data_IF_051913110633
#
_entry.id   IF_051913110633
#
_cell.length_a   1.000
_cell.length_b   1.000
_cell.length_c   1.000
_cell.angle_alpha   90.00
_cell.angle_beta   90.00
_cell.angle_gamma   90.00
#
_symmetry.space_group_name_H-M   'P 1'
#
loop_
_entity.id
_entity.type
_entity.pdbx_description
1 polymer ?
#
# COMPACT_ATOMS: atom_id res chain seq x y z
N UNK A 1 -17.77 4.22 -1.45
CA UNK A 1 -17.25 4.99 -2.20
C UNK A 1 -17.40 3.54 -3.13
N UNK A 2 -17.90 3.19 -3.70
CA UNK A 2 -18.09 2.03 -4.58
C UNK A 2 -17.52 2.28 -6.47
N UNK A 3 -16.61 2.15 -6.61
CA UNK A 3 -15.54 2.00 -7.77
C UNK A 3 -16.76 1.35 -8.75
N UNK A 4 -17.35 2.12 -10.03
CA UNK A 4 -18.40 1.38 -10.47
C UNK A 4 -17.06 0.66 -12.10
N UNK A 5 -17.41 -0.59 -11.63
CA UNK A 5 -16.38 -1.91 -12.00
C UNK A 5 -17.26 -1.59 -14.01
N UNK A 6 -15.87 -1.12 -15.04
CA UNK A 6 -16.52 -0.69 -16.27
C UNK A 6 -17.13 -2.25 -16.49
N UNK A 7 -18.39 -2.09 -17.13
CA UNK A 7 -18.67 -3.52 -17.83
C UNK A 7 -18.41 -3.48 -19.47
N UNK A 8 -18.12 -4.81 -19.62
CA UNK A 8 -17.43 -5.63 -21.07
C UNK A 8 -18.52 -4.11 -21.66
N UNK A 9 -17.59 -3.63 -22.87
CA UNK A 9 -18.50 -2.65 -24.22
C UNK A 9 -18.86 -1.51 -23.48
N UNK A 10 -18.19 -0.38 -22.41
CA UNK A 10 -18.62 1.20 -21.97
C UNK A 10 -17.34 1.30 -21.67
N UNK A 11 -16.71 2.39 -22.03
CA UNK A 11 -15.57 3.08 -21.27
C UNK A 11 -16.01 4.38 -20.88
N UNK A 12 -15.25 5.19 -19.73
CA UNK A 12 -15.71 6.06 -18.78
C UNK A 12 -14.26 6.78 -18.44
N UNK A 13 -14.76 8.24 -18.50
CA UNK A 13 -13.61 9.10 -17.87
C UNK A 13 -14.15 9.72 -16.99
N UNK A 14 -13.73 10.05 -15.71
CA UNK A 14 -13.74 10.54 -14.78
C UNK A 14 -13.19 10.89 -13.94
N UNK A 15 -13.15 12.52 -13.63
CA UNK A 15 -12.70 13.61 -12.16
C UNK A 15 -13.09 13.19 -10.88
N UNK A 16 -12.02 13.15 -9.96
CA UNK A 16 -12.30 13.51 -8.56
C UNK A 16 -11.74 14.88 -8.09
N UNK A 17 -12.52 15.35 -7.86
CA UNK A 17 -11.81 16.92 -7.24
C UNK A 17 -11.86 17.14 -5.92
N UNK A 18 -11.02 17.59 -5.01
CA UNK A 18 -10.89 17.98 -3.40
C UNK A 18 -10.53 19.26 -3.15
N UNK A 19 -11.22 19.92 -2.57
CA UNK A 19 -11.23 21.18 -2.13
C UNK A 19 -11.11 20.93 -0.19
N UNK A 20 -10.35 21.60 0.24
CA UNK A 20 -10.12 21.79 1.48
C UNK A 20 -9.73 23.15 1.86
N UNK A 21 -10.23 23.68 2.85
CA UNK A 21 -9.84 24.91 3.54
C UNK A 21 -9.24 24.84 4.70
N UNK A 22 -7.92 25.41 4.51
CA UNK A 22 -7.13 25.58 5.66
C UNK A 22 -5.71 24.58 6.36
N UNK A 23 -5.96 23.83 5.38
CA UNK A 23 -5.07 22.97 5.33
C UNK A 23 -3.68 23.18 4.98
N UNK A 24 -2.64 23.43 5.91
CA UNK A 24 -1.01 23.69 5.86
C UNK A 24 -0.34 22.59 5.00
N UNK A 25 -0.38 21.50 5.14
CA UNK A 25 0.62 20.35 5.01
C UNK A 25 -0.37 19.69 3.56
N UNK A 26 -1.24 20.12 3.00
CA UNK A 26 -2.00 19.37 1.78
C UNK A 26 -2.48 20.15 0.70
N UNK A 27 -2.30 19.97 -0.34
CA UNK A 27 -3.10 21.22 -1.35
C UNK A 27 -4.62 21.76 -1.24
N UNK A 28 -4.48 22.88 -1.48
CA UNK A 28 -5.75 23.06 -1.19
C UNK A 28 -6.81 22.26 -2.05
N UNK A 29 -6.75 22.40 -3.09
CA UNK A 29 -7.36 21.65 -4.09
C UNK A 29 -6.79 20.83 -5.17
N UNK A 30 -7.36 19.56 -5.31
CA UNK A 30 -6.33 18.81 -6.11
C UNK A 30 -7.44 17.89 -7.12
N UNK A 31 -7.15 17.14 -8.05
CA UNK A 31 -8.12 16.74 -9.24
C UNK A 31 -7.05 15.15 -9.56
N UNK A 32 -8.25 14.39 -9.64
CA UNK A 32 -7.20 13.14 -10.29
C UNK A 32 -8.35 12.95 -11.11
N UNK A 33 -7.47 12.70 -12.58
CA UNK A 33 -8.67 12.04 -13.52
C UNK A 33 -8.02 10.72 -13.76
N UNK A 34 -9.53 9.87 -14.39
CA UNK A 34 -9.56 8.43 -14.30
C UNK A 34 -10.13 8.07 -15.85
N UNK A 35 -9.58 7.14 -16.25
CA UNK A 35 -9.99 6.64 -17.58
C UNK A 35 -10.32 5.31 -17.04
N UNK A 36 -11.57 4.48 -17.19
CA UNK A 36 -12.28 3.18 -16.80
C UNK A 36 -11.62 2.95 -15.36
N UNK A 37 -11.55 3.88 -14.80
CA UNK A 37 -11.15 3.78 -13.32
C UNK A 37 -9.61 3.53 -13.03
N UNK A 38 -8.77 3.99 -13.64
CA UNK A 38 -7.44 4.08 -13.58
C UNK A 38 -6.92 5.35 -13.53
N UNK A 39 -6.31 6.25 -12.61
CA UNK A 39 -5.92 7.29 -12.57
C UNK A 39 -4.60 7.59 -13.66
N UNK A 40 -5.07 8.50 -14.58
CA UNK A 40 -4.46 9.07 -16.06
C UNK A 40 -3.52 10.30 -15.63
N UNK A 41 -4.32 10.98 -14.80
CA UNK A 41 -3.74 12.18 -14.26
C UNK A 41 -3.82 12.98 -12.65
N UNK A 42 -3.50 14.11 -12.48
CA UNK A 42 -3.08 14.33 -11.48
C UNK A 42 -2.47 15.62 -11.50
N UNK A 43 -3.43 16.86 -10.96
CA UNK A 43 -3.38 18.17 -10.48
C UNK A 43 -3.25 18.64 -9.08
N UNK A 44 -2.52 19.40 -8.53
CA UNK A 44 -2.34 20.52 -7.26
C UNK A 44 -2.70 21.56 -7.11
N UNK A 45 -3.25 22.68 -6.17
CA UNK A 45 -2.82 23.55 -6.39
C UNK A 45 -1.36 24.37 -5.59
N UNK A 46 -0.79 23.36 -5.02
CA UNK A 46 0.61 23.41 -4.47
C UNK A 46 1.52 24.20 -5.67
N UNK A 47 1.18 22.79 -6.31
CA UNK A 47 2.21 23.02 -8.15
C UNK A 47 1.90 23.48 -9.33
N UNK A 48 0.51 23.87 -8.97
CA UNK A 48 0.09 24.30 -10.27
C UNK A 48 0.33 23.69 -11.81
N UNK A 49 0.81 22.33 -11.70
CA UNK A 49 0.91 22.12 -12.81
C UNK A 49 0.35 20.25 -13.13
N UNK A 50 -0.09 19.82 -14.27
CA UNK A 50 -1.22 18.84 -14.63
C UNK A 50 0.23 17.59 -14.72
N UNK A 51 0.49 16.42 -13.83
CA UNK A 51 1.25 15.64 -14.36
C UNK A 51 0.74 13.83 -14.36
N UNK A 52 1.41 13.63 -15.69
CA UNK A 52 1.05 12.32 -15.86
C UNK A 52 1.11 11.07 -14.96
N UNK A 53 -0.16 10.23 -14.86
CA UNK A 53 0.26 9.07 -13.99
C UNK A 53 0.26 7.68 -14.71
N UNK A 54 0.37 8.03 -15.96
CA UNK A 54 0.48 6.76 -17.21
C UNK A 54 1.95 6.52 -17.06
N UNK A 55 2.05 5.06 -17.00
CA UNK A 55 3.27 4.49 -16.83
C UNK A 55 4.22 4.29 -17.67
N UNK A 56 3.79 4.59 -19.34
CA UNK A 56 3.81 4.44 -20.72
C UNK A 56 3.65 6.01 -21.33
N UNK A 57 3.44 6.81 -20.49
CA UNK A 57 3.73 8.17 -20.90
C UNK A 57 3.90 9.11 -19.35
N UNK A 58 4.69 9.34 -19.66
CA UNK A 58 5.44 10.36 -18.37
C UNK A 58 5.34 11.67 -18.38
N UNK A 59 5.01 11.70 -19.73
CA UNK A 59 4.51 13.10 -20.32
C UNK A 59 3.17 13.61 -20.47
N UNK A 60 2.52 14.34 -20.28
CA UNK A 60 1.02 14.89 -20.48
C UNK A 60 0.85 15.05 -21.95
N UNK A 61 -0.09 14.09 -22.30
CA UNK A 61 -0.30 14.44 -23.42
C UNK A 61 -0.26 15.53 -24.49
N UNK A 62 0.33 15.68 -25.49
CA UNK A 62 0.52 16.49 -26.59
C UNK A 62 -0.66 17.63 -26.89
N UNK A 63 -1.86 16.48 -26.91
CA UNK A 63 -2.99 16.87 -27.90
C UNK A 63 -3.80 18.01 -26.58
N UNK A 64 -3.73 18.17 -25.49
CA UNK A 64 -4.54 19.02 -24.53
C UNK A 64 -3.61 20.00 -23.77
N UNK A 65 -3.89 21.09 -24.39
CA UNK A 65 -2.96 22.71 -23.81
C UNK A 65 -3.23 22.52 -22.08
N UNK A 66 -2.32 22.65 -21.83
CA UNK A 66 -1.70 22.55 -20.48
C UNK A 66 -2.21 23.72 -20.22
N UNK A 67 -2.81 25.10 -20.69
CA UNK A 67 -3.07 26.08 -20.61
C UNK A 67 -4.53 25.69 -20.36
N UNK A 68 -5.48 25.24 -20.67
CA UNK A 68 -6.96 24.97 -21.01
C UNK A 68 -7.34 24.04 -19.99
N UNK A 69 -6.10 23.00 -19.35
CA UNK A 69 -6.75 22.13 -18.51
C UNK A 69 -6.26 22.91 -17.36
N UNK A 70 -4.90 23.85 -17.01
CA UNK A 70 -5.21 25.01 -15.82
C UNK A 70 -6.75 25.62 -15.71
N UNK A 71 -6.88 25.94 -16.73
CA UNK A 71 -8.06 26.98 -16.81
C UNK A 71 -9.49 26.34 -16.17
N UNK A 72 -9.89 24.77 -17.08
CA UNK A 72 -10.43 24.53 -16.46
C UNK A 72 -10.44 23.98 -14.48
N UNK A 73 -9.01 23.67 -14.02
CA UNK A 73 -8.96 23.80 -13.01
C UNK A 73 -9.19 25.10 -11.86
N UNK A 74 -8.66 25.99 -12.75
CA UNK A 74 -9.47 27.07 -11.83
C UNK A 74 -10.89 27.71 -11.69
N UNK A 75 -11.14 27.38 -13.03
CA UNK A 75 -12.97 27.26 -13.24
C UNK A 75 -13.26 26.53 -12.17
N UNK A 76 -12.96 25.23 -11.95
CA UNK A 76 -13.69 23.99 -11.05
C UNK A 76 -13.41 24.59 -9.55
N UNK A 77 -12.30 25.15 -9.03
CA UNK A 77 -11.58 25.62 -7.65
C UNK A 77 -12.69 26.65 -7.53
N UNK A 78 -13.33 27.51 -8.32
CA UNK A 78 -13.89 28.88 -7.74
C UNK A 78 -15.35 28.82 -7.92
N UNK A 79 -15.99 27.87 -8.83
CA UNK A 79 -16.93 27.09 -8.00
C UNK A 79 -17.50 26.50 -6.85
N UNK A 80 -16.26 25.30 -6.91
CA UNK A 80 -16.18 24.62 -5.51
C UNK A 80 -15.92 25.20 -4.32
N UNK A 81 -15.30 26.41 -4.17
CA UNK A 81 -15.23 27.47 -3.67
C UNK A 81 -16.57 28.08 -2.87
N UNK A 82 -17.08 28.45 -3.72
CA UNK A 82 -18.62 29.29 -3.59
C UNK A 82 -19.09 28.14 -3.29
N UNK A 83 -19.57 27.00 -3.36
CA UNK A 83 -20.49 25.54 -2.64
C UNK A 83 -19.71 25.54 -1.54
N UNK A 84 -18.63 25.54 -1.19
CA UNK A 84 -18.27 25.17 0.06
C UNK A 84 -18.78 26.31 0.93
N UNK A 85 -19.00 27.13 0.52
CA UNK A 85 -19.11 28.97 1.43
C UNK A 85 -20.37 28.69 1.85
N UNK A 86 -21.45 28.06 0.66
CA UNK A 86 -22.97 28.11 0.83
C UNK A 86 -22.75 26.79 1.94
N UNK A 87 -22.28 25.68 1.96
CA UNK A 87 -22.63 24.06 2.49
C UNK A 87 -22.35 24.61 3.89
N UNK A 88 -21.05 25.76 4.16
CA UNK A 88 -20.45 26.30 5.34
C UNK A 88 -22.16 26.68 6.15
N UNK A 89 -22.41 28.09 5.20
CA UNK A 89 -23.58 28.77 5.72
C UNK A 89 -24.36 27.88 6.32
N UNK A 90 -24.93 27.05 5.34
CA UNK A 90 -26.75 26.00 5.46
C UNK A 90 -26.67 25.52 6.93
N UNK A 91 -25.06 24.95 7.16
CA UNK A 91 -24.91 23.63 7.87
C UNK A 91 -24.67 25.16 9.57
N UNK A 92 -24.56 26.18 9.57
CA UNK A 92 -24.29 26.83 11.00
C UNK A 92 -22.69 26.92 11.12
N UNK A 93 -21.74 26.06 10.52
CA UNK A 93 -20.30 26.22 10.34
C UNK A 93 -19.52 27.08 10.09
N UNK A 94 -19.17 28.14 11.16
CA UNK A 94 -18.34 29.17 11.11
C UNK A 94 -16.57 28.99 11.65
N UNK A 95 -16.09 27.89 11.79
CA UNK A 95 -14.84 27.90 11.40
C UNK A 95 -14.40 25.77 11.61
N UNK A 96 -13.26 25.68 11.56
CA UNK A 96 -13.27 24.04 11.55
C UNK A 96 -12.51 23.78 9.82
N UNK A 97 -11.82 22.46 9.66
CA UNK A 97 -11.48 21.97 8.88
C UNK A 97 -12.74 21.50 8.00
N UNK A 98 -13.37 21.97 7.16
CA UNK A 98 -13.93 21.32 5.97
C UNK A 98 -13.86 21.09 4.32
N UNK A 99 -14.56 20.28 4.19
CA UNK A 99 -13.90 19.59 2.90
C UNK A 99 -15.42 19.59 1.81
N UNK A 100 -14.65 20.31 0.69
CA UNK A 100 -15.99 19.55 -0.64
C UNK A 100 -15.25 19.24 -1.64
N UNK A 101 -16.49 18.18 -1.89
CA UNK A 101 -15.63 16.84 -2.65
C UNK A 101 -16.77 16.84 -4.06
N UNK A 102 -16.09 17.24 -5.25
CA UNK A 102 -16.83 16.30 -6.50
C UNK A 102 -16.47 15.42 -7.37
N UNK A 103 -17.49 14.96 -7.93
CA UNK A 103 -17.19 13.62 -8.70
C UNK A 103 -18.05 13.80 -9.91
N UNK A 104 -17.17 14.24 -11.31
CA UNK A 104 -18.09 14.16 -12.28
C UNK A 104 -16.89 13.32 -13.76
N UNK A 105 -18.26 12.93 -14.62
CA UNK A 105 -17.53 12.09 -15.41
C UNK A 105 -18.32 11.60 -16.54
N UNK A 106 -18.30 11.14 -17.48
CA UNK A 106 -19.18 10.70 -18.89
C UNK A 106 -18.64 9.30 -18.92
N UNK A 107 -19.67 8.60 -19.91
CA UNK A 107 -19.74 6.89 -19.82
C UNK A 107 -19.73 6.76 -21.27
N UNK A 108 -18.95 6.14 -22.71
CA UNK A 108 -19.40 5.92 -23.46
C UNK A 108 -19.81 4.42 -24.02
N UNK A 109 -20.52 4.02 -24.18
CA UNK A 109 -21.04 2.65 -24.85
C UNK A 109 -20.41 2.46 -25.74
N UNK A 110 -20.59 0.92 -26.48
CA UNK A 110 -20.40 0.88 -28.10
C UNK A 110 -21.48 0.83 -28.22
N UNK A 111 -22.76 0.76 -28.31
CA UNK A 111 -23.89 1.40 -29.35
C UNK A 111 -23.58 2.68 -29.22
N UNK A 112 -22.59 3.82 -28.80
CA UNK A 112 -22.83 5.18 -29.09
C UNK A 112 -23.75 5.85 -28.12
N UNK A 113 -24.24 5.31 -27.03
CA UNK A 113 -25.15 5.78 -25.80
C UNK A 113 -24.06 6.67 -24.89
N UNK A 114 -24.28 7.81 -24.33
CA UNK A 114 -23.46 8.78 -23.61
C UNK A 114 -24.39 8.97 -22.57
N UNK A 115 -23.65 8.37 -21.14
CA UNK A 115 -24.18 9.27 -19.69
C UNK A 115 -22.90 10.29 -19.42
N UNK A 116 -23.77 11.45 -18.65
CA UNK A 116 -22.77 12.10 -17.82
C UNK A 116 -23.17 12.01 -16.08
N UNK A 117 -22.49 12.00 -15.60
CA UNK A 117 -22.85 12.29 -13.98
C UNK A 117 -21.84 13.09 -13.23
N UNK A 118 -22.63 13.80 -12.17
CA UNK A 118 -22.06 14.99 -11.24
C UNK A 118 -22.36 14.62 -9.96
N UNK A 119 -21.68 14.82 -8.82
CA UNK A 119 -21.91 14.42 -7.81
C UNK A 119 -21.71 15.43 -6.21
N UNK A 120 -21.69 15.79 -5.83
CA UNK A 120 -21.25 17.02 -4.73
C UNK A 120 -21.19 16.20 -3.37
N UNK A 121 -20.29 16.58 -2.71
CA UNK A 121 -20.09 15.92 -1.49
C UNK A 121 -19.48 16.92 -0.39
N UNK A 122 -19.33 17.38 1.19
CA UNK A 122 -19.35 17.83 2.12
C UNK A 122 -19.00 17.34 2.92
N UNK A 123 -17.62 17.25 3.96
CA UNK A 123 -17.21 16.75 4.94
C UNK A 123 -17.11 14.88 4.55
N UNK A 124 -17.14 14.48 3.64
CA UNK A 124 -17.36 13.32 3.15
C UNK A 124 -18.50 12.51 3.44
N UNK A 125 -19.58 13.47 3.31
CA UNK A 125 -21.11 12.85 2.71
C UNK A 125 -21.58 13.51 1.55
N UNK A 126 -22.07 12.45 0.85
CA UNK A 126 -22.67 12.85 -0.39
C UNK A 126 -24.05 14.34 0.04
N UNK A 127 -24.21 15.41 -1.14
CA UNK A 127 -25.03 16.24 -0.70
C UNK A 127 -25.74 16.28 -2.19
N UNK A 128 -25.23 16.72 -2.93
CA UNK A 128 -26.28 17.03 -4.21
C UNK A 128 -25.77 15.82 -5.74
N UNK A 129 -26.61 15.70 -6.42
CA UNK A 129 -26.34 14.66 -7.37
C UNK A 129 -26.71 15.52 -8.65
N UNK A 130 -26.15 15.79 -10.05
CA UNK A 130 -26.57 16.14 -10.88
C UNK A 130 -27.69 15.73 -12.15
N UNK A 131 -28.57 15.82 -12.28
CA UNK A 131 -30.00 15.35 -12.83
C UNK A 131 -29.85 15.82 -14.48
N UNK A 132 -29.42 15.27 -14.97
CA UNK A 132 -29.33 15.14 -16.74
C UNK A 132 -30.84 15.39 -17.23
N UNK A 133 -31.80 14.85 -16.96
CA UNK A 133 -32.98 14.82 -17.25
C UNK A 133 -33.97 16.11 -16.57
N UNK A 134 -33.35 17.15 -16.18
CA UNK A 134 -33.79 18.43 -15.04
C UNK A 134 -32.92 19.47 -15.68
N UNK A 135 -31.97 19.17 -15.94
CA UNK A 135 -30.68 19.95 -16.31
C UNK A 135 -29.95 20.48 -14.64
N UNK A 136 -30.62 20.04 -14.04
CA UNK A 136 -30.28 20.76 -12.17
C UNK A 136 -29.56 20.02 -11.33
N UNK A 137 -28.69 20.34 -9.91
CA UNK A 137 -28.53 19.39 -8.78
C UNK A 137 -30.24 19.29 -8.25
N UNK A 138 -29.72 18.21 -7.86
CA UNK A 138 -31.20 17.50 -6.69
C UNK A 138 -30.20 16.96 -5.63
N UNK A 139 -31.15 17.39 -4.73
CA UNK A 139 -30.58 17.04 -3.17
C UNK A 139 -30.85 15.50 -2.70
N UNK A 140 -29.41 15.40 -1.97
CA UNK A 140 -29.36 13.95 -1.66
C UNK A 140 -29.77 13.62 -0.34
N UNK A 141 -29.67 15.07 0.86
CA UNK A 141 -29.86 14.89 1.65
C UNK A 141 -31.63 15.58 2.10
N UNK A 142 -32.70 15.37 3.03
CA UNK A 142 -33.86 15.79 3.15
C UNK A 142 -33.69 17.57 3.50
N UNK A 143 -32.09 18.06 4.36
CA UNK A 143 -32.17 19.54 4.54
C UNK A 143 -31.66 20.06 3.93
N UNK A 144 -31.52 19.81 2.32
CA UNK A 144 -30.88 20.56 1.29
C UNK A 144 -32.62 21.13 0.23
N UNK A 145 -33.61 20.11 0.56
CA UNK A 145 -34.84 20.34 -0.14
C UNK A 145 -35.33 22.04 -0.85
N UNK A 146 -34.66 23.18 -0.03
CA UNK A 146 -35.33 24.14 -0.26
C UNK A 146 -34.40 25.46 -0.36
N UNK A 147 -32.98 24.34 -0.46
CA UNK A 147 -31.77 25.05 -0.60
C UNK A 147 -31.50 25.69 -2.17
N UNK A 148 -32.38 26.73 -2.89
CA UNK A 148 -31.81 26.68 -4.24
C UNK A 148 -30.51 27.15 -4.46
N UNK A 149 -30.18 28.20 -3.42
CA UNK A 149 -28.51 28.71 -4.04
C UNK A 149 -27.53 27.41 -4.02
N UNK A 150 -27.38 26.29 -2.56
CA UNK A 150 -26.64 25.38 -3.39
C UNK A 150 -26.65 24.30 -4.43
N UNK A 151 -28.31 24.03 -4.88
CA UNK A 151 -29.27 23.86 -6.08
C UNK A 151 -28.57 24.28 -7.46
N UNK A 152 -28.00 25.39 -7.36
CA UNK A 152 -28.20 26.47 -8.21
C UNK A 152 -27.33 26.18 -9.35
N UNK A 153 -27.05 25.93 -10.70
CA UNK A 153 -26.74 25.42 -11.46
C UNK A 153 -26.77 26.58 -12.47
N UNK A 154 -25.39 26.96 -13.41
CA UNK A 154 -25.46 27.36 -14.67
C UNK A 154 -25.39 26.16 -16.04
N UNK A 155 -26.71 26.06 -16.13
CA UNK A 155 -27.58 25.36 -17.00
C UNK A 155 -26.62 25.10 -18.28
N UNK A 156 -26.05 26.53 -19.42
CA UNK A 156 -25.15 26.60 -19.87
C UNK A 156 -23.67 25.85 -19.93
N UNK A 157 -23.10 26.08 -18.97
CA UNK A 157 -21.96 25.47 -18.89
C UNK A 157 -22.12 24.10 -18.52
N UNK A 158 -23.28 23.25 -17.66
CA UNK A 158 -23.05 22.18 -17.39
C UNK A 158 -23.17 21.06 -18.70
N UNK A 159 -24.49 21.44 -19.46
CA UNK A 159 -24.99 20.85 -20.53
C UNK A 159 -24.18 21.12 -22.19
N UNK A 160 -24.00 21.90 -22.08
CA UNK A 160 -22.78 22.66 -23.92
C UNK A 160 -21.48 22.62 -23.60
N UNK A 161 -21.25 22.61 -22.51
CA UNK A 161 -19.02 22.53 -22.47
C UNK A 161 -19.19 21.28 -21.55
N UNK A 162 -19.48 21.02 -20.19
CA UNK A 162 -18.71 19.83 -19.88
C UNK A 162 -18.70 18.32 -20.18
N UNK A 163 -20.19 17.94 -20.81
CA UNK A 163 -20.45 16.87 -21.41
C UNK A 163 -19.98 16.58 -22.48
N UNK A 164 -20.40 17.60 -23.72
CA UNK A 164 -19.38 17.55 -24.67
C UNK A 164 -17.94 17.26 -25.07
N UNK A 165 -17.32 17.51 -24.00
CA UNK A 165 -15.67 18.05 -23.70
C UNK A 165 -15.66 16.81 -23.37
N UNK A 166 -15.89 16.46 -22.05
CA UNK A 166 -15.72 15.17 -21.50
C UNK A 166 -15.32 14.02 -22.27
N UNK A 167 -16.58 13.92 -23.19
CA UNK A 167 -17.19 12.82 -24.35
C UNK A 167 -15.70 12.92 -25.27
N UNK A 168 -15.55 14.62 -25.56
CA UNK A 168 -14.30 14.44 -26.55
C UNK A 168 -13.23 14.29 -26.08
N UNK A 169 -12.84 13.97 -24.54
CA UNK A 169 -11.40 13.60 -23.72
C UNK A 169 -11.46 12.29 -23.91
N UNK A 170 -12.54 11.62 -23.44
CA UNK A 170 -12.92 9.95 -23.70
C UNK A 170 -11.93 9.48 -24.80
N UNK A 171 -12.90 10.03 -26.03
CA UNK A 171 -12.20 9.66 -27.16
C UNK A 171 -10.72 9.96 -27.60
N UNK A 172 -10.20 10.89 -27.38
CA UNK A 172 -8.93 11.55 -27.45
C UNK A 172 -8.14 10.11 -26.21
N UNK A 173 -8.13 10.27 -25.29
CA UNK A 173 -7.77 8.97 -24.43
C UNK A 173 -7.48 7.77 -24.98
N UNK A 174 -8.97 7.27 -25.45
CA UNK A 174 -9.29 6.04 -25.95
C UNK A 174 -8.39 5.71 -27.58
N UNK A 175 -8.31 6.31 -28.58
CA UNK A 175 -7.30 6.62 -29.80
C UNK A 175 -5.81 6.77 -29.29
N UNK A 176 -5.36 7.43 -28.29
CA UNK A 176 -3.96 7.07 -27.56
C UNK A 176 -3.60 5.85 -27.16
N UNK A 177 -4.67 5.04 -26.30
CA UNK A 177 -4.83 3.75 -25.69
C UNK A 177 -5.19 2.31 -26.63
N UNK A 178 -5.09 2.77 -27.90
CA UNK A 178 -5.81 1.88 -29.00
C UNK A 178 -4.48 1.00 -29.05
N UNK A 179 -3.40 1.51 -29.43
CA UNK A 179 -2.15 0.70 -30.03
C UNK A 179 -1.55 0.72 -28.62
N UNK A 180 -1.92 0.81 -27.27
CA UNK A 180 -1.12 0.72 -26.58
C UNK A 180 -0.61 -1.08 -26.59
N UNK A 181 1.08 -1.20 -25.81
CA UNK A 181 1.00 -2.60 -25.30
C UNK A 181 0.71 -2.82 -23.90
N UNK A 182 -0.59 -3.70 -23.75
CA UNK A 182 -0.95 -3.64 -22.20
C UNK A 182 0.57 -3.90 -21.56
N UNK A 183 0.60 -2.89 -20.48
CA UNK A 183 1.14 -3.86 -19.39
C UNK A 183 1.00 -4.92 -18.79
N UNK A 184 1.98 -5.55 -19.07
CA UNK A 184 1.78 -7.13 -17.88
C UNK A 184 2.72 -7.22 -16.82
N UNK A 185 2.18 -7.48 -15.75
CA UNK A 185 4.02 -7.20 -14.60
C UNK A 185 2.89 -8.61 -14.28
N UNK A 186 3.65 -9.97 -14.13
CA UNK A 186 3.44 -11.25 -13.17
C UNK A 186 2.95 -10.96 -11.68
N UNK A 187 2.67 -11.21 -11.33
CA UNK A 187 2.13 -11.73 -10.00
C UNK A 187 3.30 -12.24 -9.30
N UNK A 188 4.24 -11.60 -8.32
CA UNK A 188 5.03 -12.52 -7.05
C UNK A 188 3.89 -13.28 -6.03
N UNK A 189 3.75 -14.30 -5.70
CA UNK A 189 2.90 -14.77 -5.03
C UNK A 189 3.77 -15.51 -3.61
N UNK A 190 3.40 -15.23 -2.81
CA UNK A 190 3.62 -16.15 -1.42
C UNK A 190 2.99 -16.25 -0.59
N UNK A 191 2.78 -17.88 -0.07
CA UNK A 191 1.88 -18.13 1.49
C UNK A 191 2.95 -18.74 2.16
N UNK A 192 2.28 -17.69 3.49
CA UNK A 192 3.09 -18.04 4.75
C UNK A 192 2.48 -18.39 5.92
N UNK A 193 2.83 -18.83 6.52
CA UNK A 193 1.86 -18.92 8.03
C UNK A 193 2.22 -17.49 9.14
N UNK A 194 1.71 -16.86 9.85
CA UNK A 194 1.76 -16.04 11.05
C UNK A 194 1.25 -15.68 12.03
N UNK A 195 2.02 -16.51 13.03
CA UNK A 195 1.17 -16.54 14.75
C UNK A 195 1.63 -15.14 14.98
N UNK A 196 0.29 -14.34 15.27
CA UNK A 196 0.31 -13.22 16.08
C UNK A 196 0.87 -13.59 16.77
N UNK A 197 1.78 -12.68 17.74
CA UNK A 197 2.21 -12.56 19.01
C UNK A 197 1.52 -12.05 20.23
N UNK A 198 0.48 -10.72 19.40
CA UNK A 198 -0.35 -9.83 20.62
C UNK A 198 -1.68 -10.97 20.72
N UNK A 199 -2.07 -11.52 19.66
CA UNK A 199 -3.44 -12.45 19.81
C UNK A 199 -3.52 -13.91 20.14
N UNK A 200 -2.18 -14.74 20.02
CA UNK A 200 -1.98 -15.80 20.25
C UNK A 200 -2.29 -17.03 18.77
N UNK A 201 -3.61 -16.18 18.13
CA UNK A 201 -3.83 -16.52 16.52
C UNK A 201 -3.02 -16.95 15.93
N UNK A 202 -2.80 -17.92 14.79
CA UNK A 202 -2.02 -18.27 13.67
C UNK A 202 -3.04 -18.21 12.68
N UNK A 203 -2.44 -17.43 11.12
CA UNK A 203 -3.24 -17.22 10.63
C UNK A 203 -2.88 -17.67 8.89
N UNK A 204 -3.01 -18.19 8.06
CA UNK A 204 -2.37 -18.66 6.63
C UNK A 204 -2.50 -17.58 5.88
N UNK A 205 -1.68 -16.91 4.96
CA UNK A 205 -2.42 -15.86 4.39
C UNK A 205 -1.70 -16.23 2.68
N UNK A 206 -2.59 -15.65 1.82
CA UNK A 206 -1.72 -15.65 0.52
C UNK A 206 -1.71 -14.24 0.44
N UNK A 207 -0.57 -14.46 -0.09
CA UNK A 207 -0.21 -12.32 -1.13
C UNK A 207 -0.03 -12.66 -2.42
N UNK A 208 -0.98 -12.26 -3.03
CA UNK A 208 0.05 -11.86 -4.36
C UNK A 208 0.49 -10.52 -4.29
N UNK A 209 1.47 -9.98 -4.96
CA UNK A 209 1.79 -8.43 -4.95
C UNK A 209 2.62 -7.93 -6.24
N UNK A 210 2.48 -7.10 -6.64
CA UNK A 210 3.54 -6.32 -7.95
C UNK A 210 3.05 -6.97 -9.05
N UNK A 211 1.71 -6.72 -8.96
CA UNK A 211 0.63 -6.99 -10.56
C UNK A 211 0.34 -6.31 -10.89
N UNK A 212 0.45 -6.05 -12.30
CA UNK A 212 -1.06 -4.97 -13.37
C UNK A 212 -1.04 -6.00 -14.54
N UNK A 213 -2.62 -5.75 -14.81
CA UNK A 213 -3.57 -5.02 -14.85
C UNK A 213 -4.38 -5.13 -13.20
N UNK A 214 -5.17 -4.14 -12.54
CA UNK A 214 -6.05 -4.58 -11.61
C UNK A 214 -6.62 -5.96 -11.26
N UNK A 215 -7.23 -6.29 -12.22
CA UNK A 215 -8.28 -7.49 -11.94
C UNK A 215 -6.89 -8.86 -11.95
N UNK A 216 -7.29 -9.26 -11.04
CA UNK A 216 -6.62 -10.88 -10.36
C UNK A 216 -7.63 -11.17 -9.49
N UNK A 217 -8.28 -12.67 -9.99
CA UNK A 217 -8.25 -13.72 -9.58
C UNK A 217 -7.47 -14.72 -8.20
N UNK A 218 -7.48 -14.67 -6.85
CA UNK A 218 -6.64 -15.13 -5.75
C UNK A 218 -7.97 -16.50 -5.49
N UNK A 219 -7.35 -17.50 -5.19
CA UNK A 219 -7.77 -19.07 -4.79
C UNK A 219 -7.26 -19.36 -3.51
N UNK A 220 -7.96 -19.72 -2.44
CA UNK A 220 -7.03 -19.93 -1.35
C UNK A 220 -6.99 -21.53 -1.06
N UNK A 221 -6.33 -22.39 -1.29
CA UNK A 221 -7.07 -23.69 -1.29
C UNK A 221 -6.21 -24.73 -0.09
N UNK A 222 -7.07 -25.46 0.95
CA UNK A 222 -6.84 -26.21 1.59
C UNK A 222 -6.89 -27.47 1.33
N UNK A 223 -5.54 -28.58 1.28
CA UNK A 223 -5.62 -29.85 0.33
C UNK A 223 -6.36 -29.91 -0.49
N UNK A 224 -6.49 -28.81 -1.46
CA UNK A 224 -6.61 -28.84 -3.07
C UNK A 224 -7.81 -28.35 -3.21
N UNK A 225 -8.86 -27.98 -1.49
CA UNK A 225 -10.32 -27.34 -2.22
C UNK A 225 -10.33 -25.99 -1.94
N UNK A 226 -11.06 -25.82 -2.34
CA UNK A 226 -10.83 -23.81 -2.04
C UNK A 226 -11.74 -23.62 -0.68
N UNK A 227 -11.31 -22.78 0.01
CA UNK A 227 -11.51 -22.22 1.32
C UNK A 227 -12.77 -21.26 0.43
N UNK A 228 -13.74 -21.52 1.45
CA UNK A 228 -15.35 -20.39 1.25
C UNK A 228 -14.95 -18.81 1.78
N UNK A 229 -15.36 -18.10 1.25
CA UNK A 229 -14.70 -16.73 0.91
C UNK A 229 -15.04 -16.18 2.70
N UNK A 230 -16.15 -16.58 2.80
CA UNK A 230 -16.63 -16.13 4.54
C UNK A 230 -15.24 -16.75 5.55
N UNK A 231 -14.94 -17.46 5.21
CA UNK A 231 -13.53 -17.79 6.13
C UNK A 231 -13.06 -16.64 6.19
N UNK A 232 -12.64 -16.15 5.03
CA UNK A 232 -11.24 -14.97 4.59
C UNK A 232 -11.64 -13.99 5.23
N UNK A 233 -10.31 -13.20 5.31
CA UNK A 233 -10.12 -12.05 5.62
C UNK A 233 -9.52 -11.64 4.64
N UNK A 234 -9.18 -10.38 4.68
CA UNK A 234 -8.71 -9.24 3.26
C UNK A 234 -9.78 -9.59 2.13
N UNK A 235 -9.29 -10.02 0.51
CA UNK A 235 -10.18 -10.10 -0.45
C UNK A 235 -10.49 -8.15 -1.45
N UNK A 236 -9.36 -7.46 -0.99
CA UNK A 236 -9.89 -6.27 -1.46
C UNK A 236 -7.88 -6.03 -2.32
N UNK A 237 -8.46 -5.61 -3.65
CA UNK A 237 -7.20 -5.37 -4.32
C UNK A 237 -6.42 -3.96 -3.52
N UNK A 238 -5.20 -4.16 -3.33
CA UNK A 238 -4.80 -2.25 -3.03
C UNK A 238 -3.94 -2.30 -3.75
N UNK A 239 -3.66 -0.66 -4.11
CA UNK A 239 -2.69 -0.18 -4.92
C UNK A 239 -1.49 -0.32 -3.96
N UNK A 240 -0.33 -0.35 -5.02
CA UNK A 240 1.15 0.05 -4.38
C UNK A 240 1.63 1.28 -5.00
N UNK A 241 2.91 2.23 -4.79
CA UNK A 241 3.45 2.97 -4.50
C UNK A 241 4.30 3.04 -5.60
N UNK A 242 4.68 1.95 -6.47
CA UNK A 242 4.84 1.84 -7.99
C UNK A 242 4.04 1.80 -8.86
N UNK A 243 2.71 1.88 -8.68
CA UNK A 243 1.42 1.59 -9.77
C UNK A 243 1.15 0.61 -10.13
N UNK A 244 1.87 -0.70 -8.67
CA UNK A 244 1.24 -1.80 -9.22
C UNK A 244 0.11 -2.30 -8.32
N UNK A 245 -0.45 -3.59 -8.44
CA UNK A 245 -1.15 -3.88 -7.12
C UNK A 245 -0.69 -5.03 -6.59
N UNK A 246 -1.45 -4.79 -4.96
CA UNK A 246 -1.40 -5.95 -4.32
C UNK A 246 -2.45 -7.05 -3.61
N UNK A 247 -2.98 -8.07 -3.30
CA UNK A 247 -4.17 -8.54 -2.76
C UNK A 247 -3.72 -10.03 -2.25
N UNK A 248 -4.52 -9.59 -0.72
CA UNK A 248 -4.06 -10.35 0.15
C UNK A 248 -4.95 -11.52 0.61
N UNK A 249 -5.94 -12.48 0.66
CA UNK A 249 -6.11 -13.29 1.27
C UNK A 249 -6.12 -14.33 2.89
N UNK A 250 -6.64 -13.80 3.59
CA UNK A 250 -5.91 -15.19 4.62
C UNK A 250 -6.88 -15.75 5.75
N UNK A 251 -6.61 -16.93 6.02
CA UNK A 251 -7.57 -18.19 6.61
C UNK A 251 -6.99 -18.02 8.60
N UNK A 252 -7.80 -18.06 9.39
CA UNK A 252 -7.37 -18.02 10.58
C UNK A 252 -7.81 -19.39 11.10
N UNK A 253 -6.58 -19.93 11.72
CA UNK A 253 -6.07 -21.45 11.63
C UNK A 253 -7.31 -21.14 13.52
N UNK A 254 -7.72 -22.80 13.79
CA UNK A 254 -8.74 -22.94 14.72
C UNK A 254 -6.78 -23.51 15.35
N UNK A 255 -7.18 -23.90 16.81
CA UNK A 255 -6.28 -24.55 17.71
C UNK A 255 -5.82 -25.83 17.26
N UNK A 256 -6.84 -26.25 17.02
CA UNK A 256 -6.95 -27.79 16.79
C UNK A 256 -6.10 -28.42 15.30
N UNK A 257 -6.81 -26.90 14.50
CA UNK A 257 -5.78 -26.94 13.04
C UNK A 257 -4.44 -26.85 13.23
N UNK A 258 -3.79 -25.50 14.24
CA UNK A 258 -2.48 -25.30 14.69
C UNK A 258 -1.99 -26.80 14.70
N UNK A 259 -2.50 -27.39 15.92
CA UNK A 259 -2.08 -28.77 16.15
C UNK A 259 -2.01 -29.87 15.14
N UNK A 260 -2.94 -30.17 14.58
CA UNK A 260 -2.67 -30.60 12.87
C UNK A 260 -2.25 -30.23 11.53
N UNK A 261 -1.26 -28.83 12.03
CA UNK A 261 -0.93 -28.47 10.94
C UNK A 261 -0.10 -29.28 9.94
N UNK A 262 0.63 -29.96 10.23
CA UNK A 262 1.43 -31.04 9.63
C UNK A 262 1.14 -31.83 8.82
N UNK A 263 -0.86 -32.25 8.90
CA UNK A 263 -1.08 -32.93 7.74
C UNK A 263 -1.95 -31.82 6.71
N UNK A 264 -1.69 -30.39 6.70
CA UNK A 264 -2.96 -29.78 6.00
C UNK A 264 -2.09 -29.23 4.75
N UNK A 265 -1.79 -29.44 3.41
CA UNK A 265 -1.45 -28.64 2.42
C UNK A 265 -1.73 -27.48 1.70
N UNK A 266 -1.40 -26.33 1.85
CA UNK A 266 -1.89 -25.04 1.60
C UNK A 266 -1.55 -24.38 0.63
N UNK A 267 -2.55 -24.16 -0.77
CA UNK A 267 -1.67 -23.56 -2.30
C UNK A 267 -2.76 -22.42 -2.16
N UNK A 268 -1.58 -21.66 -2.81
CA UNK A 268 -2.57 -20.42 -3.70
C UNK A 268 -2.68 -20.46 -4.98
N UNK A 269 -3.82 -20.48 -5.62
CA UNK A 269 -4.07 -20.53 -7.27
C UNK A 269 -4.42 -19.19 -7.43
N UNK A 270 -3.58 -18.67 -8.81
CA UNK A 270 -3.75 -17.38 -8.91
C UNK A 270 -3.76 -17.06 -10.85
N UNK A 271 -4.90 -16.65 -11.07
CA UNK A 271 -5.15 -16.32 -12.32
C UNK A 271 -5.16 -15.04 -12.85
N UNK A 272 -4.15 -14.10 -13.39
CA UNK A 272 -4.12 -12.78 -14.02
C UNK A 272 -3.50 -12.82 -15.54
N UNK A 273 -4.10 -11.97 -16.08
CA UNK A 273 -4.04 -11.55 -17.50
C UNK A 273 -2.17 -11.60 -18.31
N UNK A 274 -1.59 -11.17 -17.04
CA UNK A 274 0.02 -11.17 -16.75
C UNK A 274 0.82 -12.59 -17.26
N UNK A 275 0.16 -13.46 -16.71
CA UNK A 275 0.72 -14.84 -16.46
C UNK A 275 -0.10 -15.61 -17.83
N UNK A 276 1.02 -16.51 -18.80
CA UNK A 276 0.67 -17.44 -19.77
C UNK A 276 -0.21 -18.36 -18.99
N UNK A 277 -0.11 -18.93 -18.10
CA UNK A 277 -0.96 -20.03 -17.45
C UNK A 277 -1.38 -19.63 -16.14
N UNK A 278 -2.42 -20.46 -15.20
CA UNK A 278 -2.90 -20.24 -13.63
C UNK A 278 -1.32 -20.44 -13.56
N UNK A 279 -1.10 -19.91 -12.43
CA UNK A 279 -0.09 -20.09 -11.44
C UNK A 279 -0.38 -20.61 -9.82
N UNK A 280 0.00 -22.10 -9.62
CA UNK A 280 -0.23 -22.39 -8.06
C UNK A 280 1.20 -22.63 -7.57
N UNK A 281 1.18 -21.61 -6.03
CA UNK A 281 2.61 -21.71 -5.11
C UNK A 281 1.94 -22.02 -3.78
N UNK A 282 2.61 -23.56 -3.36
CA UNK A 282 3.05 -23.99 -2.25
C UNK A 282 3.14 -23.55 -0.69
N UNK A 283 2.63 -23.61 0.11
CA UNK A 283 3.73 -22.72 1.11
C UNK A 283 4.69 -23.59 1.10
N UNK A 284 5.65 -22.82 0.96
CA UNK A 284 7.27 -23.17 1.72
C UNK A 284 7.04 -23.87 3.25
N UNK A 285 8.20 -24.95 3.48
CA UNK A 285 8.15 -25.10 4.61
C UNK A 285 9.19 -23.85 5.25
N UNK A 286 9.04 -23.70 6.25
CA UNK A 286 9.94 -23.03 7.00
C UNK A 286 11.41 -23.61 7.33
N UNK A 287 12.70 -23.31 7.28
CA UNK A 287 13.59 -23.71 7.63
C UNK A 287 13.55 -24.15 8.95
N UNK A 288 13.66 -25.59 9.62
CA UNK A 288 13.46 -26.08 11.15
C UNK A 288 15.08 -25.63 11.54
N UNK A 289 14.71 -24.68 12.15
CA UNK A 289 15.76 -24.25 12.98
C UNK A 289 15.70 -25.19 14.07
N UNK A 290 17.05 -26.22 13.43
CA UNK A 290 16.72 -27.59 14.32
C UNK A 290 17.21 -27.63 15.66
N UNK A 291 16.08 -27.71 16.28
CA UNK A 291 16.20 -27.12 18.07
C UNK A 291 16.99 -28.07 18.46
N UNK A 292 17.30 -29.21 17.99
CA UNK A 292 18.32 -30.03 18.79
C UNK A 292 19.80 -29.66 18.38
N UNK A 293 20.19 -28.40 17.41
CA UNK A 293 21.54 -28.23 17.57
C UNK A 293 21.36 -27.21 18.28
N UNK A 294 20.45 -25.87 18.10
CA UNK A 294 20.45 -25.23 19.17
C UNK A 294 20.49 -25.27 20.56
N UNK A 295 19.72 -26.14 20.92
CA UNK A 295 19.94 -27.18 22.46
C UNK A 295 21.03 -27.59 22.66
N UNK A 296 21.87 -28.49 21.29
CA UNK A 296 23.11 -29.16 21.66
C UNK A 296 24.21 -27.92 22.09
N UNK A 297 24.27 -26.72 21.30
CA UNK A 297 25.13 -25.89 21.17
C UNK A 297 24.76 -25.15 22.40
N UNK A 298 24.06 -25.15 23.24
CA UNK A 298 23.79 -24.12 24.31
C UNK A 298 24.03 -25.19 25.18
N UNK A 299 23.78 -26.03 25.35
CA UNK A 299 24.42 -27.21 26.71
C UNK A 299 25.93 -27.45 26.06
N UNK A 300 26.27 -27.62 25.25
CA UNK A 300 27.73 -27.57 24.73
C UNK A 300 28.61 -26.62 25.33
N UNK A 301 28.28 -25.11 25.38
CA UNK A 301 28.38 -23.69 25.69
C UNK A 301 28.39 -24.08 27.32
N UNK A 302 27.74 -24.16 27.75
CA UNK A 302 27.35 -24.11 29.13
C UNK A 302 28.44 -25.34 30.31
N UNK A 303 28.59 -26.49 29.13
CA UNK A 303 29.43 -27.42 30.26
C UNK A 303 30.77 -26.97 29.84
N UNK A 304 31.32 -26.57 28.46
CA UNK A 304 32.71 -25.96 28.17
C UNK A 304 32.94 -24.57 29.65
N UNK A 305 31.79 -23.72 29.57
CA UNK A 305 31.92 -22.62 30.83
C UNK A 305 31.26 -23.32 32.36
N UNK A 306 31.44 -24.02 32.57
CA UNK A 306 31.49 -24.91 33.61
C UNK A 306 32.95 -25.64 34.19
N UNK A 307 33.37 -26.70 32.99
CA UNK A 307 34.20 -27.38 33.11
C UNK A 307 35.69 -26.85 33.44
N UNK A 308 35.80 -25.39 32.71
CA UNK A 308 37.28 -24.86 31.95
C UNK A 308 37.41 -23.93 33.42
N UNK A 309 37.05 -23.41 34.12
CA UNK A 309 37.39 -22.93 35.18
C UNK A 309 37.86 -23.91 36.33
N UNK A 310 36.67 -24.67 36.88
CA UNK A 310 36.95 -26.01 37.27
C UNK A 310 38.40 -26.85 37.39
N UNK A 311 38.63 -27.16 36.19
CA UNK A 311 39.95 -27.37 35.70
C UNK A 311 41.02 -26.98 35.70
N UNK A 312 41.25 -25.24 35.28
CA UNK A 312 41.82 -24.31 35.81
C UNK A 312 41.98 -23.91 37.35
N UNK A 313 41.21 -24.04 38.16
CA UNK A 313 41.47 -23.96 39.33
C UNK A 313 41.84 -25.19 39.97
N UNK A 314 41.46 -26.28 39.62
CA UNK A 314 42.42 -27.85 40.11
C UNK A 314 43.91 -27.83 39.60
N UNK A 315 44.49 -27.61 38.64
CA UNK A 315 45.66 -27.27 38.21
C UNK A 315 45.96 -26.03 38.67
N UNK A 316 45.78 -24.65 39.23
CA UNK A 316 46.25 -23.77 39.97
C UNK A 316 46.37 -24.61 41.37
N UNK A 317 45.40 -25.42 42.19
CA UNK A 317 45.88 -25.97 43.40
C UNK A 317 46.70 -26.71 43.23
N UNK A 318 46.92 -27.56 41.93
CA UNK A 318 48.09 -28.40 42.10
C UNK A 318 49.13 -28.44 41.94
N UNK A 319 49.33 -26.34 41.00
CA UNK A 319 50.79 -25.85 41.14
C UNK A 319 51.06 -25.29 42.39
N UNK A 320 50.06 -25.11 43.48
CA UNK A 320 50.33 -24.03 44.65
C UNK A 320 50.83 -25.38 46.02
N UNK A 321 50.51 -26.40 45.63
CA UNK A 321 51.40 -27.58 46.53
C UNK A 321 53.03 -28.24 46.09
N UNK A 322 53.28 -27.30 45.66
CA UNK A 322 54.71 -28.05 44.79
C UNK A 322 55.53 -26.96 45.58
N UNK A 323 55.40 -25.92 46.49
CA UNK A 323 56.48 -24.96 46.48
C UNK A 323 56.60 -24.42 48.23
N UNK A 324 56.95 -25.57 49.11
CA UNK A 324 57.03 -25.42 50.23
C UNK A 324 58.05 -26.52 50.71
N UNK A 325 59.08 -26.37 50.57
CA UNK A 325 60.29 -27.12 50.72
C UNK A 325 61.94 -27.18 50.22
N UNK A 326 62.37 -25.88 50.20
CA UNK A 326 64.09 -26.10 50.02
C UNK A 326 64.64 -25.15 50.11
N UNK A 327 65.36 -24.76 52.05
CA UNK A 327 65.95 -23.63 52.16
C UNK A 327 67.06 -24.42 53.11
N UNK A 328 68.39 -25.23 52.55
CA UNK A 328 69.88 -24.70 52.57
C UNK A 328 70.40 -24.84 53.69
N UNK A 329 71.63 -25.64 53.55
CA UNK A 329 72.94 -25.46 53.96
C UNK A 329 73.78 -25.82 53.22
N UNK A 330 75.15 -25.78 52.90
CA UNK A 330 76.20 -24.74 53.17
C UNK A 330 77.15 -25.40 52.99
N UNK A 331 78.32 -24.29 52.06
CA UNK A 331 79.42 -24.61 52.23
C UNK A 331 80.43 -23.04 51.79
N UNK A 332 81.10 -22.84 52.75
CA UNK A 332 81.85 -21.34 52.58
C UNK A 332 83.15 -21.70 51.65
N UNK A 333 83.54 -20.24 50.90
CA UNK A 333 84.68 -19.59 50.99
C UNK A 333 85.73 -19.82 50.17
N UNK A 334 86.41 -19.30 49.13
CA UNK A 334 87.35 -18.57 49.49
C UNK A 334 87.48 -17.35 48.00
N UNK A 335 87.84 -16.28 48.36
CA UNK A 335 88.37 -15.26 47.55
C UNK A 335 89.29 -15.80 46.48
N UNK A 336 89.46 -15.22 45.63
CA UNK A 336 90.65 -13.73 45.57
C UNK A 336 90.79 -12.92 44.02
N UNK A 337 90.82 -11.96 44.20
CA UNK A 337 91.51 -10.65 43.10
C UNK A 337 90.77 -10.30 41.84
N UNK A 338 90.89 -9.44 41.00
CA UNK A 338 90.71 -8.95 40.36
C UNK A 338 91.95 -8.41 39.19
N UNK A 339 92.03 -7.49 38.72
CA UNK A 339 90.92 -6.35 38.15
C UNK A 339 90.91 -6.12 36.91
N UNK A 340 90.35 -4.59 36.18
CA UNK A 340 90.16 -3.89 35.54
C UNK A 340 89.19 -2.81 34.64
N UNK A 341 88.20 -2.27 35.39
CA UNK A 341 88.96 -0.95 35.18
C UNK A 341 88.01 -0.13 33.74
N UNK A 342 87.06 0.11 33.88
CA UNK A 342 86.30 1.55 34.35
C UNK A 342 86.97 2.71 32.71
N UNK A 343 86.63 3.71 32.31
CA UNK A 343 85.29 4.59 32.92
C UNK A 343 84.88 5.22 31.64
N UNK A 344 83.72 6.40 31.75
CA UNK A 344 83.56 7.15 32.30
C UNK A 344 82.38 7.94 32.08
N UNK A 345 81.33 8.74 32.57
CA UNK A 345 81.17 9.53 33.39
C UNK A 345 80.16 10.23 33.94
#
# INVERSE_FOLDING_TARGET
>A
LGFLCATPGTHSMSWSFTLTQEAQWIPKFAVVGYLDGLPMEYYDSTHERVVSRRHWRPDPAPAENEEEKKGAAEHTYISMFEKLQLAKKHFNHSGGLHTYQRQAGCELSDDGTQLFHARDAYDGQDLLQYNMDHLRWDPLVPELKNDEALMHSDDIEQNNTYQPLCIQVLKSYLEQEKDRPVMRVKPRVQVFQKTSALSGGTEVTCLATGFYPRALELTLLRDRRPVPEQELTGGEVLPNGDGTYQLRKSLALSKEEEERRERHRYTCRVQHSGLDNMLEVAREPEPDLDTGLIAGVVIGVLIVALVLPVAACVLWRKKGRGERGREYTEAQGRDQSGPSSNSSG
#
